data_IF_339648021828
#
_entry.id   IF_339648021828
#
_cell.length_a   1.000
_cell.length_b   1.000
_cell.length_c   1.000
_cell.angle_alpha   90.00
_cell.angle_beta   90.00
_cell.angle_gamma   90.00
#
_symmetry.space_group_name_H-M   'P 1'
#
loop_
_entity.id
_entity.type
_entity.pdbx_description
1 polymer ?
#
# COMPACT_ATOMS: atom_id res chain seq x y z
N UNK A 1 -16.32 -4.61 16.06
CA UNK A 1 -15.88 -3.56 15.21
C UNK A 1 -14.88 -2.90 16.47
N UNK A 2 -13.57 -2.64 16.53
CA UNK A 2 -13.24 -2.09 16.98
C UNK A 2 -12.89 -0.75 17.19
N UNK A 3 -13.62 0.71 17.82
CA UNK A 3 -13.70 1.51 18.00
C UNK A 3 -12.73 2.72 18.98
N UNK A 4 -11.56 2.85 18.31
CA UNK A 4 -10.89 3.80 18.65
C UNK A 4 -10.47 5.31 19.24
N UNK A 5 -10.58 5.42 21.02
CA UNK A 5 -10.53 6.79 20.97
C UNK A 5 -8.81 7.70 20.72
N UNK A 6 -8.70 8.76 20.67
CA UNK A 6 -7.74 9.59 20.29
C UNK A 6 -7.00 9.65 21.55
N UNK A 7 -7.74 9.52 22.79
CA UNK A 7 -7.55 9.55 24.66
C UNK A 7 -6.62 8.38 25.15
N UNK A 8 -6.48 7.38 23.94
CA UNK A 8 -5.88 5.88 24.45
C UNK A 8 -4.29 5.20 23.99
N UNK A 9 -4.08 6.55 23.19
CA UNK A 9 -3.26 6.17 22.06
C UNK A 9 -1.77 7.16 22.63
N UNK A 10 -0.76 6.22 23.33
CA UNK A 10 0.71 7.20 23.32
C UNK A 10 1.29 6.96 22.12
N UNK A 11 0.94 6.67 21.07
CA UNK A 11 1.55 6.60 19.91
C UNK A 11 2.65 7.88 19.13
N UNK A 12 4.04 8.14 19.15
CA UNK A 12 4.83 9.16 18.33
C UNK A 12 4.43 9.37 17.19
N UNK A 13 3.23 10.29 16.64
CA UNK A 13 2.69 10.62 14.96
C UNK A 13 4.38 10.90 14.14
N UNK A 14 4.88 10.02 13.33
CA UNK A 14 5.75 10.00 12.49
C UNK A 14 5.48 9.66 11.14
N UNK A 15 4.98 10.92 10.79
CA UNK A 15 4.65 11.12 9.37
C UNK A 15 5.22 12.73 8.05
N UNK A 16 5.42 12.53 7.24
CA UNK A 16 5.23 13.98 6.71
C UNK A 16 4.76 13.70 5.21
N UNK A 17 4.50 14.95 5.29
CA UNK A 17 3.05 15.51 3.79
C UNK A 17 4.20 15.12 2.54
N UNK A 18 3.61 14.55 1.47
CA UNK A 18 4.12 13.53 0.43
C UNK A 18 2.86 14.07 -0.86
N UNK A 19 3.59 14.94 -1.72
CA UNK A 19 2.82 15.01 -3.02
C UNK A 19 3.17 13.83 -4.11
N UNK A 20 1.77 12.95 -4.62
CA UNK A 20 2.33 11.99 -5.47
C UNK A 20 1.77 12.60 -6.88
N UNK A 21 2.26 12.07 -7.61
CA UNK A 21 1.56 12.80 -8.91
C UNK A 21 0.25 12.04 -9.57
N UNK A 22 -0.89 12.51 -10.47
CA UNK A 22 -1.70 11.93 -10.51
C UNK A 22 -1.61 11.53 -12.10
N UNK A 23 -0.79 10.05 -11.49
CA UNK A 23 -0.69 9.15 -12.60
C UNK A 23 -1.10 7.93 -11.43
N UNK A 24 -2.00 6.47 -12.79
CA UNK A 24 -1.83 5.43 -11.84
C UNK A 24 -0.56 4.69 -11.36
N UNK A 25 0.38 4.58 -12.02
CA UNK A 25 1.31 4.23 -11.57
C UNK A 25 1.75 4.78 -10.30
N UNK A 26 2.08 6.43 -10.09
CA UNK A 26 2.70 7.04 -9.28
C UNK A 26 2.06 6.52 -7.85
N UNK A 27 0.76 6.37 -7.79
CA UNK A 27 -0.20 6.30 -7.03
C UNK A 27 -0.24 4.89 -6.39
N UNK A 28 -0.17 3.61 -7.22
CA UNK A 28 0.21 2.81 -6.74
C UNK A 28 1.88 2.55 -6.42
N UNK A 29 2.84 3.14 -6.94
CA UNK A 29 4.25 3.38 -6.06
C UNK A 29 4.03 3.51 -4.92
N UNK A 30 3.21 4.35 -4.58
CA UNK A 30 3.29 5.29 -3.15
C UNK A 30 2.38 4.35 -2.42
N UNK A 31 1.83 3.38 -2.83
CA UNK A 31 0.70 2.64 -1.98
C UNK A 31 1.89 1.36 -1.63
N UNK A 32 2.57 1.28 -1.83
CA UNK A 32 3.65 -0.01 -2.19
C UNK A 32 4.98 0.64 -1.73
N UNK A 33 4.97 1.42 -1.43
CA UNK A 33 6.25 2.29 -0.68
C UNK A 33 5.85 2.19 0.60
N UNK A 34 4.59 2.63 0.83
CA UNK A 34 4.09 2.87 2.36
C UNK A 34 3.73 1.47 2.82
N UNK A 35 3.70 0.42 2.40
CA UNK A 35 3.60 -1.17 2.52
C UNK A 35 4.85 -1.78 3.41
N UNK A 36 5.72 -1.60 2.64
CA UNK A 36 7.05 -1.65 2.58
C UNK A 36 7.89 -0.68 4.02
N UNK A 37 7.33 0.29 4.12
CA UNK A 37 7.72 1.44 5.32
C UNK A 37 7.18 0.36 6.65
N UNK A 38 6.16 0.46 6.52
CA UNK A 38 5.40 -0.88 7.77
C UNK A 38 6.04 -2.46 7.81
N UNK A 39 5.97 -2.78 6.83
CA UNK A 39 6.78 -4.46 7.22
C UNK A 39 8.04 -4.65 6.30
N UNK A 40 8.28 -5.38 6.83
CA UNK A 40 9.64 -5.80 5.97
C UNK A 40 9.32 -6.78 4.52
N UNK A 41 9.71 -5.79 3.68
CA UNK A 41 9.31 -6.96 2.12
C UNK A 41 10.68 -7.20 1.40
N UNK A 42 11.91 -6.90 1.87
CA UNK A 42 12.85 -6.92 1.12
C UNK A 42 13.40 -7.99 0.17
N UNK A 43 12.84 -9.08 1.04
CA UNK A 43 13.01 -10.51 -0.09
C UNK A 43 11.61 -10.94 -1.22
N UNK A 44 10.78 -10.06 -1.30
CA UNK A 44 9.75 -10.46 -2.03
C UNK A 44 10.11 -10.54 -3.76
N UNK A 45 10.84 -9.10 -3.82
CA UNK A 45 11.32 -8.67 -5.24
C UNK A 45 12.88 -7.79 -5.16
N UNK A 46 13.69 -8.39 -5.95
CA UNK A 46 14.86 -8.13 -6.33
C UNK A 46 14.90 -6.51 -6.88
N UNK A 47 13.50 -6.48 -7.93
CA UNK A 47 13.51 -4.77 -8.06
C UNK A 47 12.46 -4.07 -7.48
N UNK A 48 12.42 -4.60 -6.15
CA UNK A 48 10.89 -3.57 -5.21
C UNK A 48 11.71 -2.05 -5.37
N UNK A 49 13.20 -2.00 -4.81
CA UNK A 49 13.43 -0.56 -4.53
C UNK A 49 13.14 0.41 -6.06
N UNK A 50 13.17 -0.51 -7.39
CA UNK A 50 12.08 0.72 -8.61
C UNK A 50 10.85 1.00 -8.56
N UNK A 51 10.10 -0.56 -7.78
CA UNK A 51 8.69 -0.45 -8.12
C UNK A 51 7.91 0.70 -7.01
N UNK A 52 8.58 0.78 -5.87
CA UNK A 52 8.19 1.87 -5.27
C UNK A 52 8.69 3.36 -5.14
N UNK A 53 9.33 3.67 -6.32
CA UNK A 53 10.37 4.82 -6.11
C UNK A 53 8.93 6.00 -7.11
N UNK A 54 7.70 6.06 -6.16
CA UNK A 54 6.65 6.96 -6.89
C UNK A 54 7.00 8.19 -7.34
N UNK A 55 8.48 9.24 -7.07
CA UNK A 55 8.65 10.21 -7.86
C UNK A 55 9.00 9.79 -9.44
N UNK A 56 9.44 8.34 -9.48
CA UNK A 56 9.98 8.40 -11.04
C UNK A 56 9.02 7.35 -11.60
N UNK A 57 8.04 7.45 -11.49
CA UNK A 57 6.64 7.17 -12.12
C UNK A 57 6.53 6.13 -13.42
N UNK A 58 7.50 6.70 -14.33
CA UNK A 58 7.60 6.15 -15.34
C UNK A 58 8.46 4.88 -15.29
N UNK A 59 7.64 3.91 -15.44
CA UNK A 59 7.81 2.25 -15.45
C UNK A 59 7.56 1.91 -16.91
N UNK A 60 8.74 1.14 -17.29
CA UNK A 60 8.02 0.17 -18.47
C UNK A 60 7.21 -0.98 -18.37
N UNK A 61 6.53 -1.05 -19.50
CA UNK A 61 5.05 -2.13 -20.07
C UNK A 61 5.64 -3.67 -18.53
N UNK A 62 6.74 -3.79 -18.74
CA UNK A 62 7.12 -5.19 -17.57
C UNK A 62 7.29 -4.98 -16.14
N UNK A 63 7.79 -3.60 -16.01
CA UNK A 63 7.70 -3.11 -14.80
C UNK A 63 6.20 -2.84 -14.42
N UNK A 64 5.73 -2.25 -15.40
CA UNK A 64 3.94 -2.04 -14.73
C UNK A 64 3.63 -3.26 -14.52
N UNK A 65 3.63 -4.64 -15.61
CA UNK A 65 2.83 -6.15 -15.33
C UNK A 65 4.19 -6.16 -13.81
N UNK A 66 4.78 -6.09 -13.51
CA UNK A 66 5.41 -6.62 -12.18
C UNK A 66 5.17 -5.76 -11.02
N UNK A 67 4.94 -4.22 -10.82
CA UNK A 67 3.98 -3.71 -10.09
C UNK A 67 2.91 -4.08 -9.45
N UNK A 68 1.86 -4.34 -10.80
CA UNK A 68 0.67 -4.88 -10.57
C UNK A 68 -0.13 -6.13 -9.96
N UNK A 69 1.33 -7.20 -10.32
CA UNK A 69 1.48 -8.49 -9.94
C UNK A 69 1.96 -8.53 -8.50
N UNK A 70 2.94 -7.34 -7.83
CA UNK A 70 2.99 -6.99 -6.71
C UNK A 70 1.94 -6.67 -5.44
N UNK A 71 1.20 -5.50 -6.18
CA UNK A 71 0.28 -5.09 -5.62
C UNK A 71 -1.02 -5.90 -5.30
N UNK A 72 -1.09 -6.84 -6.73
CA UNK A 72 -1.99 -8.04 -6.07
C UNK A 72 -2.07 -8.97 -5.15
N UNK A 73 -0.81 -9.23 -5.17
CA UNK A 73 0.05 -10.27 -3.82
C UNK A 73 -0.18 -9.50 -2.67
N UNK A 74 -0.24 -8.34 -2.58
CA UNK A 74 -0.08 -7.28 -1.42
C UNK A 74 -1.41 -6.41 -1.20
N UNK A 75 -2.57 -6.90 -1.33
CA UNK A 75 -3.89 -6.52 -1.37
C UNK A 75 -3.66 -5.85 0.25
N UNK A 76 -4.36 -4.28 0.18
CA UNK A 76 -4.58 -4.08 1.57
C UNK A 76 -5.49 -5.26 2.77
N UNK A 77 -6.42 -6.16 2.52
CA UNK A 77 -7.16 -6.74 3.62
C UNK A 77 -5.70 -7.91 4.21
N UNK A 78 -4.79 -8.57 3.42
CA UNK A 78 -3.69 -8.56 4.34
C UNK A 78 -3.21 -8.09 5.17
N UNK A 79 -3.00 -6.87 5.54
CA UNK A 79 -2.52 -5.83 6.10
C UNK A 79 -3.67 -5.11 7.13
N UNK A 80 -4.82 -5.43 6.96
CA UNK A 80 -5.62 -4.53 7.48
C UNK A 80 -6.37 -5.63 8.89
N UNK A 81 -6.19 -4.60 10.25
CA UNK A 81 -6.01 -5.18 11.29
C UNK A 81 -4.93 -5.77 11.96
N UNK A 82 -3.51 -5.20 11.04
CA UNK A 82 -2.63 -5.86 11.52
C UNK A 82 -1.33 -5.19 11.93
N UNK A 83 -1.42 -4.26 10.40
CA UNK A 83 -0.45 -3.12 10.33
C UNK A 83 -1.12 -1.64 9.85
N UNK A 84 -2.51 -1.91 9.41
CA UNK A 84 -3.46 -0.92 8.60
C UNK A 84 -4.41 -0.95 9.05
N UNK A 85 -5.04 0.42 9.67
CA UNK A 85 -6.32 0.40 10.97
C UNK A 85 -6.54 1.60 10.40
N UNK A 86 -8.26 1.20 9.72
CA UNK A 86 -9.22 2.15 9.12
C UNK A 86 -9.80 3.20 10.84
N UNK A 87 -9.51 4.33 10.78
CA UNK A 87 -9.92 5.30 11.48
C UNK A 87 -9.87 6.79 11.15
N UNK A 88 -10.96 7.21 11.07
CA UNK A 88 -11.00 9.04 10.94
C UNK A 88 -10.08 9.66 11.83
N UNK A 89 -10.45 8.76 12.92
CA UNK A 89 -10.30 9.62 14.54
C UNK A 89 -8.63 10.03 15.04
N UNK A 90 -7.84 9.20 13.82
CA UNK A 90 -6.61 8.86 14.03
C UNK A 90 -6.09 9.64 12.50
N UNK A 91 -6.94 10.04 12.06
CA UNK A 91 -6.45 11.03 10.96
C UNK A 91 -7.35 12.33 10.74
N UNK A 92 -6.89 13.01 11.78
CA UNK A 92 -7.52 14.32 11.82
C UNK A 92 -7.30 14.98 10.37
N UNK A 93 -6.72 15.36 10.09
CA UNK A 93 -5.74 16.53 8.98
C UNK A 93 -5.53 15.72 7.79
N UNK A 94 -5.14 14.41 7.56
CA UNK A 94 -4.37 13.74 6.58
C UNK A 94 -5.26 12.22 6.06
N UNK A 95 -4.92 11.79 5.02
CA UNK A 95 -6.32 10.65 4.97
C UNK A 95 -5.28 9.78 5.15
N UNK A 96 -4.18 9.42 5.73
CA UNK A 96 -3.16 8.44 6.68
C UNK A 96 -2.44 8.80 7.49
N UNK A 97 -1.85 8.43 8.59
CA UNK A 97 -1.28 8.64 9.56
C UNK A 97 -0.31 7.44 10.22
N UNK A 98 1.07 7.36 10.39
CA UNK A 98 1.94 6.44 10.86
C UNK A 98 2.10 6.71 12.48
N UNK A 99 2.60 5.77 13.17
CA UNK A 99 2.50 5.55 14.35
C UNK A 99 3.64 4.46 14.73
N UNK A 100 4.70 4.94 15.89
CA UNK A 100 5.86 3.99 16.01
C UNK A 100 5.24 3.58 16.96
N UNK A 101 5.88 1.92 17.16
CA UNK A 101 5.15 1.04 17.91
C UNK A 101 6.08 1.11 18.89
N UNK A 102 6.33 2.34 19.78
CA UNK A 102 6.14 2.52 21.21
C UNK A 102 5.85 1.81 22.54
N UNK A 103 6.60 1.16 23.60
CA UNK A 103 6.31 -0.11 24.30
C UNK A 103 4.60 -0.23 24.29
N UNK A 104 3.98 -1.29 23.85
CA UNK A 104 2.32 -1.22 24.13
C UNK A 104 1.66 -1.38 24.98
N UNK A 105 1.32 -0.23 25.57
CA UNK A 105 -0.17 -0.26 26.35
C UNK A 105 -1.04 -0.96 26.19
N UNK A 106 -1.62 -1.99 26.44
CA UNK A 106 -2.09 -3.49 26.27
C UNK A 106 -3.18 -3.53 25.41
N UNK A 107 -3.44 -2.70 24.45
CA UNK A 107 -4.69 -2.42 23.95
C UNK A 107 -4.66 -2.54 22.23
N UNK A 108 -3.19 -2.70 21.94
CA UNK A 108 -2.82 -2.94 20.26
C UNK A 108 -1.86 -4.10 20.64
N UNK A 109 -2.88 -5.80 20.50
CA UNK A 109 -1.82 -6.64 20.31
C UNK A 109 -1.34 -6.32 19.00
N UNK A 110 -0.39 -5.72 18.47
CA UNK A 110 0.09 -5.69 17.67
C UNK A 110 1.60 -6.28 17.86
N UNK A 111 1.63 -7.76 17.66
CA UNK A 111 2.94 -8.49 17.38
C UNK A 111 3.79 -7.71 16.58
N UNK A 112 4.75 -7.35 17.25
CA UNK A 112 6.08 -7.25 16.57
C UNK A 112 6.18 -7.63 15.18
N UNK A 113 5.76 -9.57 15.46
CA UNK A 113 6.06 -9.89 14.48
C UNK A 113 4.24 -10.32 13.76
N UNK A 114 4.09 -10.13 12.58
CA UNK A 114 2.66 -10.40 12.08
C UNK A 114 2.61 -12.05 10.87
N UNK A 115 1.85 -12.74 10.75
CA UNK A 115 1.70 -13.51 9.72
C UNK A 115 1.20 -12.90 8.29
N UNK A 116 2.09 -12.54 7.23
CA UNK A 116 1.41 -12.21 6.40
C UNK A 116 2.27 -12.88 4.78
N UNK A 117 1.67 -13.37 4.31
CA UNK A 117 1.86 -14.45 2.96
C UNK A 117 2.54 -15.97 3.21
N UNK A 118 2.21 -16.31 4.91
CA UNK A 118 2.36 -17.46 5.44
C UNK A 118 4.25 -17.07 5.80
N UNK A 119 4.63 -15.96 5.78
CA UNK A 119 6.11 -15.69 6.39
C UNK A 119 5.87 -14.85 7.72
N UNK A 120 6.91 -14.80 8.89
CA UNK A 120 6.05 -13.70 10.10
C UNK A 120 7.30 -12.73 9.49
N UNK A 121 6.48 -11.42 9.37
CA UNK A 121 6.88 -10.44 9.35
C UNK A 121 7.36 -9.56 10.33
N UNK A 122 8.36 -8.60 10.72
CA UNK A 122 8.68 -7.48 11.86
C UNK A 122 7.82 -6.50 11.16
N UNK A 123 7.29 -5.92 11.80
CA UNK A 123 6.01 -4.71 11.49
C UNK A 123 7.04 -3.80 12.52
N UNK A 124 7.63 -2.66 11.37
CA UNK A 124 8.38 -1.32 12.29
C UNK A 124 7.32 0.12 12.71
N UNK A 125 6.13 0.15 11.98
CA UNK A 125 5.23 1.28 12.23
C UNK A 125 3.74 0.55 12.32
N UNK A 126 2.60 1.07 12.23
CA UNK A 126 1.38 1.08 12.38
C UNK A 126 1.03 2.28 11.07
N UNK A 127 0.14 2.19 10.67
CA UNK A 127 -0.91 2.91 9.97
C UNK A 127 -1.93 3.17 10.04
N UNK A 128 -2.94 4.74 10.29
CA UNK A 128 -4.10 4.80 10.32
C UNK A 128 -4.32 5.01 8.70
N UNK A 129 -5.69 4.97 8.55
CA UNK A 129 -5.99 5.28 7.04
C UNK A 129 -7.62 5.54 7.31
N UNK A 130 -7.94 6.50 6.41
CA UNK A 130 -8.99 6.85 5.94
C UNK A 130 -9.78 6.02 4.33
N UNK A 131 -10.61 5.48 4.58
CA UNK A 131 -11.32 4.80 3.55
C UNK A 131 -11.07 5.51 2.10
N UNK A 132 -10.87 6.73 1.86
CA UNK A 132 -10.40 7.77 0.89
C UNK A 132 -9.00 7.24 0.43
N UNK A 133 -8.04 6.76 1.14
CA UNK A 133 -6.42 7.16 1.12
C UNK A 133 -6.73 5.39 0.70
N UNK A 134 -7.25 4.30 0.66
CA UNK A 134 -6.98 3.49 -0.09
C UNK A 134 -7.71 2.51 -1.45
N UNK A 135 -8.89 3.70 -1.30
CA UNK A 135 -9.38 4.18 -2.72
C UNK A 135 -8.78 5.09 -3.98
N UNK A 136 -7.91 5.95 -3.58
CA UNK A 136 -7.06 7.07 -4.17
C UNK A 136 -5.86 6.15 -4.48
N UNK A 137 -4.98 5.73 -3.62
CA UNK A 137 -3.54 4.90 -3.95
C UNK A 137 -3.55 3.60 -4.02
N UNK A 138 -4.72 2.95 -4.06
CA UNK A 138 -4.76 1.05 -4.46
C UNK A 138 -5.73 0.86 -5.53
N UNK A 139 -7.46 1.19 -5.12
CA UNK A 139 -8.53 -0.19 -6.08
C UNK A 139 -8.74 1.39 -7.01
N UNK A 140 -8.50 2.57 -7.22
CA UNK A 140 -8.68 3.49 -8.20
C UNK A 140 -7.26 3.02 -9.32
N UNK A 141 -6.38 3.00 -9.04
CA UNK A 141 -5.00 3.24 -10.03
C UNK A 141 -5.19 1.74 -10.28
N UNK A 142 -5.58 0.99 -9.51
CA UNK A 142 -5.10 -0.79 -10.11
C UNK A 142 -6.39 -0.74 -11.31
N UNK A 143 -7.56 -1.03 -10.91
CA UNK A 143 -8.63 -0.75 -11.59
C UNK A 143 -8.39 0.05 -13.35
N UNK A 144 -7.55 0.84 -12.94
CA UNK A 144 -7.63 2.15 -14.43
C UNK A 144 -6.33 1.25 -15.05
N UNK A 145 -5.04 0.77 -14.80
CA UNK A 145 -4.18 -0.45 -15.18
C UNK A 145 -4.30 -1.61 -15.77
N UNK A 146 -5.53 -2.46 -14.74
CA UNK A 146 -5.82 -3.75 -15.24
C UNK A 146 -6.90 -3.22 -16.75
N UNK A 147 -7.43 -2.43 -16.71
CA UNK A 147 -8.67 -1.83 -17.82
C UNK A 147 -7.60 -1.71 -18.75
N UNK A 148 -6.57 -0.95 -18.82
CA UNK A 148 -5.61 -0.58 -19.70
C UNK A 148 -4.64 -1.76 -20.21
N UNK A 149 -4.53 -2.82 -19.03
CA UNK A 149 -3.63 -4.15 -19.94
C UNK A 149 -4.54 -5.18 -20.67
N UNK A 150 -6.08 -4.92 -20.41
CA UNK A 150 -6.88 -5.94 -21.06
C UNK A 150 -7.15 -4.98 -22.17
N UNK A 151 -7.09 -3.77 -22.38
CA UNK A 151 -7.42 -3.12 -24.03
C UNK A 151 -6.04 -2.91 -24.54
N UNK A 152 -5.25 -3.43 -24.39
CA UNK A 152 -3.73 -3.76 -25.06
C UNK A 152 -3.88 -5.23 -25.65
N UNK A 153 -4.10 -6.38 -24.89
CA UNK A 153 -4.35 -7.43 -25.33
C UNK A 153 -5.27 -7.68 -26.51
N UNK A 154 -6.71 -7.04 -26.18
CA UNK A 154 -7.45 -7.59 -26.97
C UNK A 154 -6.97 -6.59 -28.45
N UNK A 155 -6.56 -5.31 -28.59
CA UNK A 155 -5.75 -4.44 -29.41
C UNK A 155 -4.91 -5.72 -30.73
N UNK A 156 -3.92 -6.10 -29.32
CA UNK A 156 -3.20 -6.72 -29.60
C UNK A 156 -3.38 -8.55 -30.48
N UNK A 157 -4.57 -9.12 -30.04
CA UNK A 157 -5.31 -9.63 -30.72
C UNK A 157 -6.02 -9.90 -32.07
N UNK A 158 -6.45 -8.78 -31.99
CA UNK A 158 -7.47 -8.22 -33.15
C UNK A 158 -6.43 -7.70 -34.63
N UNK A 159 -5.07 -7.35 -34.05
CA UNK A 159 -4.19 -6.96 -34.78
C UNK A 159 -3.26 -8.27 -35.71
N UNK A 160 -3.25 -9.39 -34.79
CA UNK A 160 -3.22 -10.88 -35.29
C UNK A 160 -4.00 -11.16 -36.37
N UNK A 161 -5.29 -11.21 -36.02
CA UNK A 161 -6.14 -12.04 -36.73
C UNK A 161 -6.58 -11.25 -37.93
N UNK A 162 -5.41 -9.88 -38.42
CA UNK A 162 -5.60 -9.25 -40.04
C UNK A 162 -4.81 -9.46 -40.46
N UNK A 163 -3.78 -10.02 -39.54
CA UNK A 163 -2.21 -11.00 -40.89
C UNK A 163 -2.80 -12.44 -41.35
#
# INVERSE_FOLDING_TARGET
MAFFNKKDIEFKQTGSMVTVADDPRAELMYYLNTICGLVDLNDTDPNLQRLRNYKYYYLTTEETERLLVLCLLLEPSVFINKCIFQSDDLCPDASNEFYEITEVNNHLLVAGNVLIGGRNRRVNKIMAFKMSWIQDYYYTPLNILLQQRQTRRQNNASACAIL
#
